data_IF_904557408899
#
_entry.id   IF_904557408899
#
_cell.length_a   1.000
_cell.length_b   1.000
_cell.length_c   1.000
_cell.angle_alpha   90.00
_cell.angle_beta   90.00
_cell.angle_gamma   90.00
#
_symmetry.space_group_name_H-M   'P 1'
#
loop_
_entity.id
_entity.type
_entity.pdbx_description
1 polymer ?
#
# COMPACT_ATOMS: atom_id res chain seq x y z
N UNK A 1 -14.90 -8.67 4.41
CA UNK A 1 -14.59 -8.22 5.27
C UNK A 1 -15.19 -6.58 5.27
N UNK A 2 -15.87 -6.27 6.27
CA UNK A 2 -16.60 -4.96 6.50
C UNK A 2 -15.73 -4.48 8.01
N UNK A 3 -15.58 -3.26 7.97
CA UNK A 3 -15.36 -2.67 9.52
C UNK A 3 -16.18 -1.54 9.77
N UNK A 4 -16.71 -1.01 10.92
CA UNK A 4 -16.94 -0.29 11.16
C UNK A 4 -16.05 0.64 12.04
N UNK A 5 -16.09 2.27 11.96
CA UNK A 5 -15.24 3.24 13.04
C UNK A 5 -16.09 4.14 13.54
N UNK A 6 -16.20 4.20 14.67
CA UNK A 6 -17.21 5.48 14.75
C UNK A 6 -16.64 6.25 15.91
N UNK A 7 -16.52 7.83 14.62
CA UNK A 7 -15.63 8.57 15.84
C UNK A 7 -17.32 9.60 15.88
N UNK A 8 -16.91 10.08 16.84
CA UNK A 8 -18.63 11.06 17.41
C UNK A 8 -18.92 12.46 16.62
N UNK A 9 -19.86 12.26 15.91
CA UNK A 9 -20.25 13.18 14.86
C UNK A 9 -20.56 12.56 13.57
N UNK A 10 -19.65 11.40 13.09
CA UNK A 10 -19.63 11.02 11.90
C UNK A 10 -20.78 10.62 11.07
N UNK A 11 -21.42 10.94 10.17
CA UNK A 11 -22.64 9.92 9.88
C UNK A 11 -22.41 8.53 9.25
N UNK A 12 -23.21 7.53 9.79
CA UNK A 12 -22.82 6.40 9.68
C UNK A 12 -22.18 5.47 8.55
N UNK A 13 -23.02 6.31 7.31
CA UNK A 13 -22.46 5.95 6.39
C UNK A 13 -20.56 6.39 5.86
N UNK A 14 -20.24 6.71 6.48
CA UNK A 14 -19.45 7.53 6.37
C UNK A 14 -17.99 6.66 7.21
N UNK A 15 -18.67 6.07 8.16
CA UNK A 15 -17.98 4.98 8.78
C UNK A 15 -18.07 3.64 8.70
N UNK A 16 -18.68 3.38 7.62
CA UNK A 16 -18.21 1.47 6.82
C UNK A 16 -17.44 1.94 5.60
N UNK A 17 -16.63 0.59 6.17
CA UNK A 17 -15.29 0.56 5.16
C UNK A 17 -15.60 -0.79 4.79
N UNK A 18 -15.79 -1.05 3.61
CA UNK A 18 -15.85 -2.19 2.79
C UNK A 18 -14.93 -2.56 1.95
N UNK A 19 -14.64 -3.81 1.83
CA UNK A 19 -13.35 -4.93 1.26
C UNK A 19 -12.09 -4.20 1.52
N UNK A 20 -10.61 -4.73 0.65
CA UNK A 20 -9.38 -4.33 1.07
C UNK A 20 -9.78 -3.21 1.27
N UNK A 21 -9.86 -2.02 0.00
CA UNK A 21 -9.82 -0.90 -0.43
C UNK A 21 -10.23 0.13 1.26
N UNK A 22 -11.97 -0.60 1.36
CA UNK A 22 -12.38 -0.01 2.91
C UNK A 22 -11.30 -0.01 3.93
N UNK A 23 -10.69 -1.21 3.95
CA UNK A 23 -9.52 -1.45 5.37
C UNK A 23 -8.49 -0.44 5.08
N UNK A 24 -7.57 -0.25 4.02
CA UNK A 24 -6.71 0.35 3.42
C UNK A 24 -6.83 1.99 4.18
N UNK A 25 -8.57 2.61 3.75
CA UNK A 25 -8.68 3.78 3.68
C UNK A 25 -8.86 4.11 4.91
N UNK A 26 -9.47 2.88 5.98
CA UNK A 26 -9.82 3.14 7.31
C UNK A 26 -8.35 3.31 8.32
N UNK A 27 -7.72 2.32 7.79
CA UNK A 27 -5.93 2.50 8.89
C UNK A 27 -5.21 3.84 8.15
N UNK A 28 -5.53 4.61 7.06
CA UNK A 28 -5.07 5.83 6.23
C UNK A 28 -5.15 6.68 7.13
N UNK A 29 -6.58 6.54 7.52
CA UNK A 29 -7.52 7.89 7.85
C UNK A 29 -7.21 7.80 9.26
N UNK A 30 -6.70 6.89 10.48
CA UNK A 30 -6.42 6.63 11.57
C UNK A 30 -4.88 6.98 11.86
N UNK A 31 -4.09 6.68 11.00
CA UNK A 31 -2.54 6.60 11.08
C UNK A 31 -2.65 8.32 10.98
N UNK A 32 -3.17 8.72 9.81
CA UNK A 32 -3.31 10.51 9.31
C UNK A 32 -3.31 10.49 10.92
N UNK A 33 -4.78 10.88 11.58
CA UNK A 33 -5.14 11.50 12.54
C UNK A 33 -4.36 11.66 13.10
N UNK A 34 -3.40 10.27 13.22
CA UNK A 34 -2.34 10.21 14.61
C UNK A 34 -0.85 11.54 14.35
N UNK A 35 -0.62 11.04 13.35
CA UNK A 35 0.52 12.20 12.84
C UNK A 35 0.31 13.38 12.84
N UNK A 36 -0.89 14.01 12.08
CA UNK A 36 -1.41 15.34 12.39
C UNK A 36 -1.67 15.93 13.40
N UNK A 37 -1.55 15.09 14.45
CA UNK A 37 -2.52 15.20 16.04
C UNK A 37 -0.97 15.82 17.00
N UNK A 38 0.07 14.66 16.29
CA UNK A 38 1.21 14.94 16.67
C UNK A 38 1.68 16.53 16.14
N UNK A 39 1.88 16.65 14.73
CA UNK A 39 2.04 18.13 14.20
C UNK A 39 1.21 19.16 14.89
N UNK A 40 0.08 19.18 14.93
CA UNK A 40 -0.65 20.09 16.06
C UNK A 40 -0.08 20.29 17.20
N UNK A 41 0.33 19.12 17.77
CA UNK A 41 0.92 19.67 19.61
C UNK A 41 2.03 19.78 19.52
N UNK A 42 3.38 19.28 19.05
CA UNK A 42 4.27 19.37 18.62
C UNK A 42 5.30 20.40 17.36
N UNK A 43 4.87 20.83 16.88
CA UNK A 43 4.95 21.20 15.36
C UNK A 43 5.31 20.21 14.84
N UNK A 44 5.77 20.41 13.39
CA UNK A 44 6.23 19.31 12.38
C UNK A 44 7.90 18.38 12.58
N UNK A 45 7.84 17.77 13.70
CA UNK A 45 8.47 17.17 13.87
C UNK A 45 8.60 15.64 13.78
N UNK A 46 9.78 14.38 13.34
CA UNK A 46 9.30 13.83 12.88
C UNK A 46 9.15 12.60 13.64
N UNK A 47 8.14 11.41 13.22
CA UNK A 47 7.06 11.00 13.66
C UNK A 47 7.51 9.45 13.43
N UNK A 48 7.93 8.44 14.72
CA UNK A 48 7.95 7.02 14.18
C UNK A 48 7.31 6.36 14.90
N UNK A 49 6.43 5.78 14.70
CA UNK A 49 5.16 4.18 15.01
C UNK A 49 6.49 2.85 15.71
N UNK A 50 6.81 3.14 16.95
CA UNK A 50 7.25 2.43 17.54
C UNK A 50 7.31 1.10 17.50
N UNK A 51 5.75 0.52 17.41
CA UNK A 51 5.48 -0.77 17.10
C UNK A 51 4.02 -0.81 16.33
N UNK A 52 4.42 -1.55 15.36
CA UNK A 52 3.34 -2.17 14.24
C UNK A 52 2.68 -3.48 14.33
N UNK A 53 1.90 -4.10 14.00
CA UNK A 53 2.32 -5.53 13.79
C UNK A 53 0.37 -6.05 13.59
N UNK A 54 0.02 -7.23 12.98
CA UNK A 54 -0.64 -8.24 12.70
C UNK A 54 -0.47 -9.26 13.51
N UNK A 55 -1.37 -10.11 14.09
CA UNK A 55 -1.40 -11.27 14.62
C UNK A 55 -1.48 -12.58 13.24
N UNK A 56 -0.20 -13.78 13.68
CA UNK A 56 -0.14 -14.46 12.38
C UNK A 56 -1.30 -16.00 12.64
N UNK A 57 -1.69 -15.79 13.58
CA UNK A 57 -2.59 -16.49 14.20
C UNK A 57 -4.20 -16.25 14.67
N UNK A 58 -4.03 -15.58 13.49
CA UNK A 58 -5.23 -15.04 13.03
C UNK A 58 -6.24 -16.34 12.25
N UNK A 59 -7.93 -16.36 12.49
CA UNK A 59 -8.57 -17.16 12.32
C UNK A 59 -8.40 -18.10 13.11
N UNK A 60 -7.85 -18.58 13.95
CA UNK A 60 -7.60 -19.40 15.44
C UNK A 60 -6.60 -20.22 14.00
N UNK A 61 -5.46 -19.86 13.95
CA UNK A 61 -4.30 -19.95 13.54
C UNK A 61 -4.38 -20.98 12.42
N UNK A 62 -5.78 -21.20 11.45
CA UNK A 62 -5.91 -21.73 10.45
C UNK A 62 -4.46 -22.02 9.00
N UNK A 63 -4.14 -20.94 8.85
CA UNK A 63 -3.29 -20.59 8.10
C UNK A 63 -1.89 -21.72 8.32
N UNK A 64 -1.46 -21.64 9.59
CA UNK A 64 -0.58 -22.93 9.89
C UNK A 64 -0.93 -24.00 9.12
N UNK A 65 -2.23 -24.38 9.07
CA UNK A 65 -2.41 -25.67 8.48
C UNK A 65 -2.31 -25.79 7.47
N UNK A 66 -3.29 -24.82 6.76
CA UNK A 66 -3.34 -24.94 4.97
C UNK A 66 -2.65 -24.01 4.31
N UNK A 67 -0.94 -23.23 4.87
CA UNK A 67 -0.60 -22.71 4.39
C UNK A 67 -1.01 -21.34 3.23
N UNK A 68 -2.48 -20.98 3.95
CA UNK A 68 -2.76 -19.75 3.29
C UNK A 68 -2.80 -18.72 4.07
N UNK A 69 -1.96 -17.91 3.70
CA UNK A 69 -1.72 -16.85 4.87
C UNK A 69 -2.72 -15.30 4.31
N UNK A 70 -3.46 -15.88 3.26
CA UNK A 70 -4.03 -14.32 2.09
C UNK A 70 -4.35 -13.57 2.85
N UNK A 71 -5.76 -13.66 4.79
CA UNK A 71 -5.59 -12.66 5.15
C UNK A 71 -4.78 -12.08 6.12
N UNK A 72 -3.83 -12.74 6.51
CA UNK A 72 -2.72 -12.19 7.31
C UNK A 72 -1.57 -10.84 6.32
N UNK A 73 -1.41 -11.55 4.75
CA UNK A 73 -1.18 -10.96 3.78
C UNK A 73 -1.92 -9.48 3.71
N UNK A 74 -3.71 -9.97 3.46
CA UNK A 74 -4.07 -8.86 3.38
C UNK A 74 -4.44 -7.72 4.69
N UNK A 75 -4.42 -8.11 5.52
CA UNK A 75 -4.33 -7.28 6.85
C UNK A 75 -3.23 -6.39 7.02
N UNK A 76 -1.52 -7.35 6.96
CA UNK A 76 -0.30 -6.55 7.09
C UNK A 76 -0.72 -5.04 5.80
N UNK A 77 -1.06 -6.07 4.31
CA UNK A 77 -0.78 -4.63 3.57
C UNK A 77 -2.14 -3.13 3.92
N UNK A 78 -3.33 -3.53 4.43
CA UNK A 78 -4.21 -2.12 4.88
C UNK A 78 -3.54 -1.32 6.13
N UNK A 79 -2.88 -2.10 6.39
CA UNK A 79 -1.65 -1.42 8.31
C UNK A 79 -0.85 -0.91 7.50
N UNK A 80 0.45 -1.77 6.34
CA UNK A 80 1.30 -0.94 5.74
C UNK A 80 0.82 0.65 4.68
N UNK A 81 0.09 -0.20 3.93
CA UNK A 81 -0.50 1.33 3.40
C UNK A 81 -1.38 2.24 3.73
N UNK A 82 -1.46 2.10 5.32
CA UNK A 82 -2.01 3.72 5.70
C UNK A 82 -0.72 4.09 6.27
N UNK A 83 0.40 3.55 6.30
CA UNK A 83 1.59 4.06 7.03
C UNK A 83 2.51 4.78 5.81
N UNK A 84 2.47 4.40 4.42
CA UNK A 84 2.79 4.74 3.86
C UNK A 84 2.21 5.97 3.42
N UNK A 85 0.41 5.86 3.00
CA UNK A 85 -0.17 6.75 2.83
C UNK A 85 0.60 8.41 3.93
N UNK A 86 0.62 8.11 5.33
CA UNK A 86 0.86 9.50 6.13
C UNK A 86 1.91 9.20 6.21
N UNK A 87 3.04 9.18 5.10
CA UNK A 87 4.50 9.42 5.35
C UNK A 87 5.42 9.13 6.31
N UNK A 88 4.93 7.85 7.63
CA UNK A 88 5.59 7.91 8.57
C UNK A 88 6.62 6.81 8.97
N UNK A 89 7.66 6.82 9.21
CA UNK A 89 8.88 5.80 9.54
C UNK A 89 7.81 5.09 10.34
N UNK A 90 8.02 3.40 10.79
CA UNK A 90 7.19 2.94 11.65
C UNK A 90 8.38 1.28 11.93
N UNK A 91 8.27 0.80 12.83
CA UNK A 91 9.21 -0.24 13.20
C UNK A 91 7.96 -2.07 13.06
N UNK A 92 8.04 -2.64 12.49
CA UNK A 92 7.27 -3.56 12.08
C UNK A 92 7.64 -4.90 13.63
N UNK A 93 6.49 -5.29 14.54
CA UNK A 93 6.64 -5.94 15.75
C UNK A 93 6.06 -7.09 14.93
N UNK A 94 7.23 -8.51 14.63
CA UNK A 94 8.51 -8.49 15.10
C UNK A 94 9.40 -9.45 14.01
N UNK A 95 10.25 -9.06 14.16
CA UNK A 95 11.38 -10.26 14.40
C UNK A 95 12.28 -10.74 15.08
N UNK A 96 11.07 -12.27 15.53
CA UNK A 96 12.15 -13.37 16.68
C UNK A 96 12.76 -14.54 15.82
N UNK A 97 13.54 -14.99 15.78
CA UNK A 97 14.04 -15.85 15.24
C UNK A 97 13.71 -17.02 16.26
N UNK A 98 13.30 -17.32 16.95
CA UNK A 98 13.01 -18.41 17.86
C UNK A 98 11.65 -18.52 17.77
N UNK A 99 10.78 -17.72 16.98
CA UNK A 99 9.08 -17.86 16.61
C UNK A 99 8.77 -19.42 16.07
N UNK A 100 7.83 -19.60 16.14
CA UNK A 100 7.45 -21.43 15.40
C UNK A 100 5.80 -20.98 15.32
N UNK A 101 5.74 -21.64 14.00
CA UNK A 101 3.87 -21.24 13.85
C UNK A 101 3.14 -21.94 15.35
N UNK A 102 3.89 -22.93 16.32
CA UNK A 102 3.24 -23.65 16.86
C UNK A 102 3.10 -23.02 18.39
N UNK A 103 4.53 -22.50 18.86
CA UNK A 103 4.76 -21.87 20.48
C UNK A 103 4.57 -20.39 20.01
N UNK A 104 4.78 -19.75 18.81
CA UNK A 104 4.69 -17.89 19.07
C UNK A 104 5.87 -17.82 19.71
N UNK A 105 6.15 -17.29 19.88
CA UNK A 105 7.82 -16.20 20.12
C UNK A 105 8.35 -16.59 21.60
N UNK A 106 7.54 -18.15 21.86
CA UNK A 106 7.99 -18.96 23.43
C UNK A 106 8.35 -17.51 24.53
N UNK A 107 7.56 -16.89 24.76
CA UNK A 107 7.14 -15.27 25.64
C UNK A 107 6.05 -16.12 26.35
N UNK A 108 4.96 -15.50 25.62
CA UNK A 108 3.84 -15.74 26.44
C UNK A 108 2.69 -15.98 25.14
N UNK A 109 3.28 -17.13 24.41
CA UNK A 109 2.63 -17.33 23.10
C UNK A 109 1.78 -16.37 21.86
N UNK A 110 2.42 -15.53 21.76
CA UNK A 110 1.90 -14.36 20.69
C UNK A 110 2.92 -15.07 19.56
N UNK A 111 1.73 -14.50 18.31
CA UNK A 111 2.74 -15.00 17.13
C UNK A 111 2.36 -13.84 16.26
N UNK A 112 3.15 -12.72 16.81
CA UNK A 112 3.57 -11.71 15.81
C UNK A 112 4.27 -11.36 14.91
N UNK A 113 5.35 -12.23 14.84
CA UNK A 113 6.38 -12.22 14.26
C UNK A 113 6.37 -12.61 12.42
N UNK A 114 6.77 -12.06 11.70
CA UNK A 114 7.15 -12.11 10.32
C UNK A 114 7.74 -13.33 10.22
N UNK A 115 8.94 -13.91 10.68
CA UNK A 115 8.89 -15.08 10.71
C UNK A 115 9.09 -16.24 11.94
N UNK A 116 9.13 -17.58 11.23
CA UNK A 116 8.85 -18.67 11.32
C UNK A 116 9.53 -19.72 11.53
N UNK A 117 10.89 -20.23 12.19
CA UNK A 117 11.86 -20.66 12.15
C UNK A 117 11.60 -22.49 11.97
N UNK A 118 10.15 -22.83 12.27
CA UNK A 118 9.78 -24.06 11.92
C UNK A 118 9.52 -24.09 10.11
N UNK A 119 9.76 -22.71 9.07
CA UNK A 119 9.71 -22.42 7.50
C UNK A 119 10.88 -22.62 7.29
N UNK A 120 12.27 -22.60 7.91
CA UNK A 120 13.60 -21.86 7.45
C UNK A 120 14.40 -23.10 7.55
N UNK A 121 15.24 -22.47 5.86
CA UNK A 121 16.18 -23.76 5.88
C UNK A 121 17.19 -23.81 7.07
N UNK A 122 17.89 -24.91 6.62
CA UNK A 122 19.18 -25.24 7.78
C UNK A 122 20.56 -24.28 6.83
N UNK A 123 21.28 -23.51 8.17
CA UNK A 123 22.31 -22.35 7.53
C UNK A 123 22.93 -23.65 6.63
N UNK A 124 23.27 -24.68 6.37
CA UNK A 124 24.15 -24.79 5.13
C UNK A 124 23.73 -25.25 3.84
N UNK A 125 22.40 -24.94 3.85
CA UNK A 125 21.66 -24.34 2.22
C UNK A 125 21.50 -22.71 2.22
N UNK A 126 21.99 -22.19 2.64
CA UNK A 126 21.73 -20.52 3.14
C UNK A 126 22.99 -20.00 2.02
N UNK A 127 22.48 -19.16 1.03
CA UNK A 127 23.20 -18.73 0.20
C UNK A 127 23.62 -16.95 1.12
N UNK A 128 24.18 -16.33 0.82
CA UNK A 128 24.36 -14.74 1.57
C UNK A 128 24.76 -13.75 0.46
N UNK A 129 24.07 -13.99 -0.57
CA UNK A 129 24.04 -12.94 -1.40
C UNK A 129 22.64 -12.17 -1.09
N UNK A 130 22.64 -10.82 -1.04
CA UNK A 130 21.52 -10.10 -1.06
C UNK A 130 19.94 -10.26 -1.79
N UNK A 131 20.46 -11.09 -3.17
CA UNK A 131 19.13 -11.47 -4.03
C UNK A 131 18.95 -12.69 -3.52
N UNK A 132 19.52 -13.41 -2.59
CA UNK A 132 19.49 -15.13 -2.67
C UNK A 132 17.84 -15.26 -2.46
N UNK A 133 16.93 -15.99 -2.93
CA UNK A 133 15.38 -16.79 -2.42
C UNK A 133 16.03 -17.35 -0.80
N UNK A 134 17.02 -17.76 -0.87
CA UNK A 134 17.22 -18.52 0.18
C UNK A 134 17.36 -18.18 1.39
N UNK A 135 17.86 -16.56 1.36
CA UNK A 135 17.31 -15.85 2.59
C UNK A 135 16.08 -15.67 3.65
N UNK A 136 15.21 -15.54 2.10
CA UNK A 136 13.25 -14.96 2.39
C UNK A 136 12.83 -16.74 3.31
N UNK A 137 13.41 -17.46 3.43
CA UNK A 137 13.00 -18.96 4.18
C UNK A 137 13.06 -18.91 5.26
N UNK A 138 11.44 -19.18 6.20
CA UNK A 138 11.41 -18.90 7.22
C UNK A 138 10.25 -17.44 6.83
N UNK A 139 10.52 -16.38 6.29
CA UNK A 139 9.10 -15.36 6.32
C UNK A 139 8.31 -16.07 5.65
N UNK A 140 7.38 -15.72 6.25
CA UNK A 140 5.62 -15.26 6.08
C UNK A 140 5.25 -13.83 5.35
N UNK A 141 4.18 -13.91 4.87
CA UNK A 141 3.80 -12.98 4.17
C UNK A 141 5.29 -11.55 3.56
N UNK A 142 5.95 -12.44 3.23
CA UNK A 142 6.87 -11.49 2.85
C UNK A 142 6.49 -10.41 1.66
N UNK A 143 5.65 -10.96 0.64
CA UNK A 143 4.80 -10.61 -0.51
C UNK A 143 4.21 -8.97 0.08
N UNK A 144 3.72 -9.22 1.27
CA UNK A 144 3.33 -8.03 2.18
C UNK A 144 3.76 -7.05 2.55
N UNK A 145 4.87 -7.33 3.42
CA UNK A 145 5.79 -6.94 4.17
C UNK A 145 6.89 -6.16 3.54
N UNK A 146 8.00 -7.14 2.67
CA UNK A 146 9.05 -6.31 1.85
C UNK A 146 8.59 -5.33 0.63
N UNK A 147 8.29 -4.51 0.75
CA UNK A 147 7.97 -3.19 -0.31
C UNK A 147 8.89 -2.32 -0.37
N UNK A 148 8.58 -1.77 -1.77
CA UNK A 148 9.40 -0.82 -1.73
C UNK A 148 9.34 0.77 -1.44
N UNK A 149 10.06 1.66 -1.25
CA UNK A 149 10.36 2.99 -0.26
C UNK A 149 11.49 3.83 -0.63
N UNK A 150 11.43 4.88 -0.37
CA UNK A 150 12.24 5.91 -0.84
C UNK A 150 13.23 6.08 0.36
N UNK A 151 14.37 5.47 0.34
CA UNK A 151 14.64 5.78 1.63
C UNK A 151 15.73 6.55 1.43
N UNK A 152 16.26 7.31 0.64
CA UNK A 152 16.90 8.68 0.92
C UNK A 152 16.20 9.39 -0.92
N UNK A 153 15.91 10.53 -0.35
CA UNK A 153 15.12 11.70 -1.42
C UNK A 153 16.45 12.99 -1.54
N UNK A 154 16.52 13.42 -2.57
CA UNK A 154 16.93 14.62 -2.90
C UNK A 154 15.73 15.49 -2.96
N UNK A 155 15.53 15.87 -2.14
CA UNK A 155 14.16 16.61 -1.65
C UNK A 155 13.09 16.53 -0.66
N UNK A 156 11.94 16.69 -0.22
CA UNK A 156 11.10 16.42 0.74
C UNK A 156 10.23 15.68 -0.30
N UNK A 157 9.76 14.51 0.49
CA UNK A 157 8.96 13.60 0.08
C UNK A 157 7.56 14.17 0.63
N UNK A 158 6.57 13.93 -0.42
CA UNK A 158 5.16 14.58 -0.09
C UNK A 158 4.07 13.68 -0.43
N UNK A 159 4.30 12.31 -0.97
CA UNK A 159 3.69 11.57 -1.21
C UNK A 159 4.00 9.84 -1.89
N UNK A 160 3.86 8.80 -1.04
CA UNK A 160 4.17 7.42 -1.54
C UNK A 160 3.20 6.49 -1.58
N UNK A 161 3.17 6.04 -2.72
CA UNK A 161 1.56 4.94 -2.76
C UNK A 161 1.92 3.87 -3.86
N UNK A 162 1.85 2.40 -3.17
CA UNK A 162 2.17 1.16 -3.73
C UNK A 162 1.10 0.53 -3.41
N UNK A 163 1.22 -0.52 -4.46
CA UNK A 163 0.40 -1.69 -4.72
C UNK A 163 0.57 -3.00 -4.90
N UNK A 164 0.68 -3.58 -4.24
CA UNK A 164 1.06 -4.95 -3.38
C UNK A 164 0.61 -5.54 -5.05
N UNK A 165 -0.64 -5.42 -5.66
CA UNK A 165 -1.22 -6.46 -6.35
C UNK A 165 -0.26 -6.56 -7.63
N UNK A 166 0.15 -5.69 -7.77
CA UNK A 166 0.98 -5.15 -9.15
C UNK A 166 2.67 -5.12 -9.33
N UNK A 167 2.90 -4.73 -8.09
CA UNK A 167 4.34 -4.21 -7.74
C UNK A 167 4.67 -2.84 -7.74
N UNK A 168 3.84 -2.37 -8.56
CA UNK A 168 3.93 -0.99 -9.04
C UNK A 168 3.35 0.37 -8.10
N UNK A 169 4.74 1.34 -8.07
CA UNK A 169 4.06 2.06 -6.96
C UNK A 169 4.45 4.07 -7.71
N UNK A 170 3.88 4.86 -7.19
CA UNK A 170 4.31 6.08 -7.13
C UNK A 170 5.19 6.97 -6.38
N UNK A 171 5.66 7.86 -6.86
CA UNK A 171 6.40 8.92 -5.23
C UNK A 171 6.52 10.26 -6.13
N UNK A 172 5.96 11.12 -4.94
CA UNK A 172 6.04 12.40 -5.35
C UNK A 172 6.96 13.23 -4.34
N UNK A 173 8.07 13.99 -4.58
CA UNK A 173 8.65 14.98 -3.75
C UNK A 173 9.31 15.98 -4.76
N UNK A 174 9.21 17.20 -3.47
CA UNK A 174 9.56 18.27 -4.07
C UNK A 174 11.24 18.96 -3.57
N UNK A 175 11.66 19.54 -4.73
CA UNK A 175 12.96 20.21 -4.26
C UNK A 175 12.76 21.89 -3.35
N UNK A 176 13.49 21.46 -2.31
CA UNK A 176 13.20 23.04 -1.04
C UNK A 176 13.52 24.29 -1.80
N UNK A 177 12.23 24.92 -1.47
CA UNK A 177 12.33 26.48 -1.41
C UNK A 177 13.48 27.49 -0.62
N UNK A 178 13.38 28.39 -1.45
CA UNK A 178 14.56 29.13 -0.89
C UNK A 178 13.55 30.38 0.31
N UNK A 179 14.54 29.75 1.50
CA UNK A 179 14.27 30.09 2.91
C UNK A 179 12.71 29.69 3.10
N UNK A 180 12.18 29.54 4.32
CA UNK A 180 11.28 29.01 4.36
C UNK A 180 10.00 29.06 3.77
N UNK A 181 9.43 28.13 3.14
CA UNK A 181 8.20 28.34 2.61
C UNK A 181 6.87 28.24 3.50
N UNK A 182 6.46 29.58 3.50
CA UNK A 182 5.49 30.16 4.56
C UNK A 182 3.94 29.43 3.48
N UNK A 183 4.55 27.83 3.69
CA UNK A 183 3.13 27.34 3.59
C UNK A 183 2.23 27.88 4.56
N UNK A 184 0.82 28.86 4.36
CA UNK A 184 -0.21 29.52 5.13
C UNK A 184 -1.45 28.47 5.14
N UNK A 185 -0.75 28.00 6.75
CA UNK A 185 -1.50 27.04 7.54
C UNK A 185 -0.66 26.16 8.56
N UNK A 186 -1.45 25.08 9.21
CA UNK A 186 -0.57 23.99 10.16
C UNK A 186 0.01 23.21 9.02
N UNK A 187 1.26 22.60 9.08
CA UNK A 187 1.51 21.69 8.68
C UNK A 187 0.91 20.63 8.86
N UNK A 188 0.58 19.40 7.23
CA UNK A 188 -0.39 18.16 7.50
C UNK A 188 0.20 17.24 6.58
N UNK A 189 0.52 15.34 7.11
CA UNK A 189 1.03 14.95 5.82
C UNK A 189 1.38 15.52 4.73
N UNK A 190 0.00 15.54 3.77
CA UNK A 190 -0.18 15.95 2.60
C UNK A 190 1.26 17.25 2.14
N UNK A 191 1.18 18.26 3.06
CA UNK A 191 1.42 19.79 2.49
C UNK A 191 2.56 20.03 3.61
N UNK A 192 3.70 19.30 3.74
CA UNK A 192 5.16 19.58 4.78
C UNK A 192 5.33 20.71 4.57
N UNK A 193 5.56 21.67 5.68
CA UNK A 193 6.49 22.79 5.69
C UNK A 193 8.16 22.78 6.46
N UNK A 194 8.06 21.39 6.98
CA UNK A 194 9.80 21.47 7.48
C UNK A 194 11.24 22.00 6.27
N UNK A 195 12.01 22.75 6.81
CA UNK A 195 12.92 22.80 6.32
C UNK A 195 13.90 22.00 5.87
N UNK A 196 14.40 22.11 4.77
CA UNK A 196 15.60 21.05 4.11
C UNK A 196 17.26 21.41 3.92
N UNK A 197 17.72 20.35 4.73
CA UNK A 197 19.39 20.90 3.90
C UNK A 197 19.65 21.57 3.13
N UNK A 198 21.27 22.16 2.89
CA UNK A 198 21.32 21.66 1.05
C UNK A 198 21.31 20.86 0.44
N UNK A 199 21.13 20.56 -0.42
CA UNK A 199 21.42 19.12 -1.78
C UNK A 199 22.58 19.42 -2.33
N UNK A 200 22.76 17.67 -1.97
CA UNK A 200 24.30 17.42 -1.98
C UNK A 200 24.45 16.74 -3.33
N UNK A 201 23.56 16.07 -3.65
CA UNK A 201 23.58 15.16 -4.78
C UNK A 201 21.90 15.06 -4.85
N UNK A 202 21.56 14.87 -6.53
CA UNK A 202 20.65 14.97 -7.07
C UNK A 202 19.65 13.37 -7.39
N UNK A 203 20.65 12.27 -6.84
CA UNK A 203 20.06 11.12 -6.90
C UNK A 203 18.84 10.58 -6.04
N UNK A 204 18.29 10.24 -5.93
CA UNK A 204 16.98 9.64 -5.20
C UNK A 204 17.23 7.91 -5.01
N UNK A 205 17.27 7.69 -3.94
CA UNK A 205 17.41 6.13 -3.82
C UNK A 205 16.44 5.44 -2.92
N UNK A 206 15.75 4.49 -3.77
CA UNK A 206 14.27 3.97 -3.48
C UNK A 206 14.65 2.35 -3.46
N UNK A 207 14.46 1.50 -2.47
CA UNK A 207 14.62 0.39 -2.65
C UNK A 207 13.26 -0.15 -3.12
N UNK A 208 13.92 -1.26 -4.05
CA UNK A 208 12.83 -1.92 -4.69
C UNK A 208 13.58 -3.17 -4.84
N UNK A 209 13.32 -4.17 -3.97
CA UNK A 209 13.24 -5.76 -3.72
C UNK A 209 13.36 -6.29 -4.59
N UNK A 210 14.42 -7.47 -5.08
CA UNK A 210 14.35 -8.14 -6.23
C UNK A 210 12.92 -9.23 -6.20
N UNK A 211 12.65 -9.52 -4.51
CA UNK A 211 11.29 -10.33 -4.69
C UNK A 211 10.33 -9.78 -5.55
N UNK A 212 10.18 -8.41 -6.13
CA UNK A 212 9.49 -7.58 -6.66
C UNK A 212 9.76 -7.75 -8.24
N UNK A 213 10.72 -7.08 -8.64
CA UNK A 213 11.42 -6.88 -9.70
C UNK A 213 12.33 -8.09 -10.29
N UNK A 214 12.74 -8.69 -9.51
CA UNK A 214 13.55 -10.14 -10.41
C UNK A 214 12.87 -10.67 -11.47
N UNK A 215 13.56 -10.74 -12.69
CA UNK A 215 13.41 -11.51 -14.08
C UNK A 215 12.37 -9.85 -14.81
N UNK A 216 12.34 -9.29 -14.21
CA UNK A 216 11.36 -8.18 -15.03
C UNK A 216 12.21 -7.05 -15.15
N UNK A 217 11.16 -6.26 -16.03
CA UNK A 217 11.83 -4.83 -16.53
C UNK A 217 11.11 -3.77 -15.67
N UNK A 218 12.48 -3.24 -15.03
CA UNK A 218 11.62 -1.98 -13.86
C UNK A 218 11.28 -0.24 -15.56
N UNK A 219 9.91 0.21 -15.35
CA UNK A 219 9.87 0.78 -15.90
C UNK A 219 9.36 1.72 -15.44
N UNK A 220 10.46 3.16 -15.48
CA UNK A 220 9.93 4.53 -15.04
C UNK A 220 9.50 5.49 -16.07
N UNK A 221 8.42 6.05 -15.52
CA UNK A 221 7.50 7.49 -16.49
C UNK A 221 7.36 8.74 -15.18
N UNK A 222 6.64 9.55 -16.09
CA UNK A 222 7.15 11.03 -15.35
C UNK A 222 8.53 11.39 -15.24
N UNK A 223 9.38 11.26 -15.48
CA UNK A 223 10.77 11.85 -15.60
C UNK A 223 10.84 12.84 -16.38
N UNK A 224 11.56 14.21 -16.20
CA UNK A 224 11.76 15.31 -17.44
C UNK A 224 12.58 14.76 -18.22
N UNK A 225 12.76 15.80 -19.30
CA UNK A 225 14.15 15.07 -20.78
C UNK A 225 15.39 14.95 -20.03
N UNK A 226 16.07 15.41 -19.05
CA UNK A 226 17.52 15.34 -18.59
C UNK A 226 17.32 14.16 -17.80
N UNK A 227 16.38 13.85 -17.00
CA UNK A 227 16.29 12.77 -15.69
C UNK A 227 16.75 11.64 -16.49
N UNK A 228 16.93 10.69 -15.23
CA UNK A 228 17.74 9.39 -16.01
C UNK A 228 17.80 8.50 -14.43
N UNK A 229 17.27 7.22 -14.74
CA UNK A 229 17.24 5.81 -13.26
C UNK A 229 18.27 4.74 -14.18
N UNK A 230 18.88 4.27 -12.96
CA UNK A 230 18.92 2.79 -13.19
C UNK A 230 18.86 2.02 -11.83
N UNK A 231 18.22 0.74 -12.37
CA UNK A 231 17.70 -0.03 -11.10
C UNK A 231 19.17 -0.91 -11.09
N UNK A 232 19.52 -0.97 -9.64
CA UNK A 232 20.41 -1.97 -9.70
C UNK A 232 19.84 -3.21 -8.60
N UNK A 233 19.89 -4.59 -9.23
CA UNK A 233 19.46 -5.88 -8.70
C UNK A 233 20.00 -6.10 -7.27
N UNK A 234 21.12 -6.14 -7.70
CA UNK A 234 22.28 -6.48 -6.41
C UNK A 234 22.35 -5.79 -5.56
N UNK A 235 21.76 -4.55 -5.77
CA UNK A 235 21.47 -3.55 -4.38
C UNK A 235 20.39 -3.68 -4.23
N UNK A 236 19.23 -4.43 -4.93
CA UNK A 236 17.92 -3.55 -4.93
C UNK A 236 17.60 -2.17 -4.59
N UNK A 237 18.31 -1.64 -5.70
CA UNK A 237 17.91 -0.02 -5.55
C UNK A 237 17.92 0.49 -6.61
N UNK A 238 16.41 0.96 -6.71
CA UNK A 238 16.13 1.97 -8.05
C UNK A 238 16.73 3.37 -7.58
N UNK A 239 17.79 4.02 -8.61
CA UNK A 239 18.16 5.09 -8.36
C UNK A 239 17.70 6.27 -9.30
N UNK A 240 17.41 7.29 -8.80
CA UNK A 240 16.64 8.19 -9.90
C UNK A 240 17.60 9.51 -9.71
N UNK A 241 18.27 9.88 -11.32
CA UNK A 241 18.70 11.59 -10.76
C UNK A 241 17.95 12.72 -11.40
N UNK A 242 17.12 13.33 -10.51
CA UNK A 242 16.15 14.25 -11.45
C UNK A 242 17.62 15.73 -11.83
N UNK A 243 17.41 16.26 -12.92
CA UNK A 243 18.26 17.22 -12.99
C UNK A 243 17.58 18.45 -12.78
N UNK A 244 16.13 18.94 -13.03
CA UNK A 244 15.41 20.28 -12.46
C UNK A 244 15.58 20.25 -10.99
N UNK A 245 16.31 21.36 -10.21
CA UNK A 245 16.66 21.93 -9.64
C UNK A 245 15.69 23.21 -8.62
N UNK A 246 15.14 23.62 -9.53
CA UNK A 246 14.13 24.66 -9.59
C UNK A 246 13.55 24.67 -8.28
N UNK A 247 13.90 25.67 -6.86
CA UNK A 247 13.03 25.82 -6.22
C UNK A 247 11.36 25.45 -6.09
N UNK A 248 10.91 24.95 -5.17
CA UNK A 248 9.28 24.18 -5.21
C UNK A 248 9.01 23.12 -6.69
N UNK A 249 10.04 23.18 -7.37
CA UNK A 249 9.59 22.26 -8.35
C UNK A 249 8.90 20.88 -7.75
N UNK A 250 8.38 19.98 -8.12
CA UNK A 250 7.27 18.94 -7.99
C UNK A 250 7.96 17.38 -8.76
N UNK A 251 8.59 16.60 -8.49
CA UNK A 251 8.75 15.92 -9.18
C UNK A 251 8.00 14.54 -8.91
N UNK A 252 7.48 13.74 -9.85
CA UNK A 252 6.47 12.93 -9.61
C UNK A 252 6.51 12.12 -10.62
N UNK A 253 6.99 10.40 -10.47
CA UNK A 253 7.13 8.96 -11.07
C UNK A 253 6.02 8.27 -11.03
N UNK A 254 6.06 7.61 -12.02
CA UNK A 254 5.35 5.83 -11.39
C UNK A 254 6.43 5.15 -12.15
N UNK A 255 6.40 3.74 -10.95
CA UNK A 255 7.22 2.98 -11.53
C UNK A 255 6.37 1.15 -11.47
N UNK A 256 6.45 1.01 -13.16
CA UNK A 256 6.28 -0.36 -13.09
C UNK A 256 6.91 -1.12 -13.21
N UNK A 257 5.92 -2.88 -12.88
CA UNK A 257 7.16 -3.70 -12.73
C UNK A 257 6.83 -4.57 -14.33
N UNK A 258 7.04 -4.74 -15.59
CA UNK A 258 6.77 -4.97 -16.44
C UNK A 258 6.96 -6.70 -16.69
N UNK A 259 6.20 -7.55 -17.29
CA UNK A 259 6.48 -9.40 -17.20
C UNK A 259 7.74 -8.39 -18.47
N UNK A 260 8.57 -9.70 -19.14
CA UNK A 260 8.87 -9.82 -19.76
C UNK A 260 8.10 -10.45 -20.93
N UNK A 261 8.23 -10.11 -22.34
CA UNK A 261 7.45 -10.66 -23.08
C UNK A 261 7.70 -11.88 -23.60
N UNK A 262 6.52 -12.94 -23.28
CA UNK A 262 6.65 -14.58 -23.27
C UNK A 262 6.32 -14.89 -21.90
N UNK A 263 6.87 -14.55 -21.16
CA UNK A 263 6.37 -14.90 -19.58
C UNK A 263 5.43 -14.47 -18.90
N UNK A 264 4.59 -15.45 -17.88
CA UNK A 264 3.76 -15.46 -17.39
C UNK A 264 3.50 -13.96 -16.16
N UNK A 265 2.27 -13.55 -15.76
CA UNK A 265 2.50 -12.12 -14.84
C UNK A 265 2.36 -13.13 -13.85
N UNK A 266 2.49 -12.88 -12.67
CA UNK A 266 2.78 -13.06 -11.86
C UNK A 266 1.32 -12.97 -11.28
N UNK A 267 0.59 -14.36 -10.50
CA UNK A 267 -0.52 -13.78 -9.61
C UNK A 267 -0.64 -13.20 -8.88
N UNK A 268 -1.60 -12.19 -8.87
CA UNK A 268 -1.69 -11.35 -7.81
C UNK A 268 -1.71 -11.64 -6.19
N UNK A 269 -1.33 -11.27 -5.21
CA UNK A 269 -1.14 -11.72 -3.95
C UNK A 269 -2.61 -11.80 -3.48
N UNK A 270 -3.66 -10.82 -3.61
CA UNK A 270 -5.19 -10.81 -3.85
C UNK A 270 -5.24 -9.67 -4.90
N UNK A 271 -6.57 -9.71 -5.20
CA UNK A 271 -7.12 -8.54 -5.70
C UNK A 271 -8.29 -7.66 -4.44
N UNK A 272 -7.69 -6.31 -4.94
CA UNK A 272 -8.24 -5.22 -3.82
C UNK A 272 -9.67 -4.86 -4.18
N UNK A 273 -11.18 -5.42 -3.44
CA UNK A 273 -12.29 -5.18 -3.92
C UNK A 273 -12.65 -3.67 -2.77
N UNK A 274 -13.75 -3.26 -3.51
CA UNK A 274 -14.44 -2.56 -2.55
C UNK A 274 -15.89 -2.87 -2.95
N UNK A 275 -17.32 -2.31 -2.57
CA UNK A 275 -18.89 -2.41 -2.76
C UNK A 275 -19.21 -2.83 -3.54
N UNK A 276 -18.50 -1.58 -4.54
CA UNK A 276 -19.17 -2.14 -5.67
C UNK A 276 -18.32 -3.54 -6.87
N UNK A 277 -17.12 -3.86 -6.99
CA UNK A 277 -16.72 -4.70 -7.32
C UNK A 277 -17.41 -6.49 -6.61
N UNK A 278 -18.03 -5.94 -5.54
CA UNK A 278 -18.48 -7.23 -4.94
C UNK A 278 -19.96 -7.45 -5.25
N UNK A 279 -20.54 -5.87 -4.88
CA UNK A 279 -22.15 -6.19 -5.58
C UNK A 279 -22.63 -5.43 -6.77
N UNK A 280 -22.14 -4.65 -7.41
CA UNK A 280 -22.59 -4.05 -8.48
C UNK A 280 -23.23 -4.61 -9.11
N UNK A 281 -22.94 -5.71 -9.67
CA UNK A 281 -23.73 -6.24 -10.45
C UNK A 281 -24.97 -6.77 -10.21
N UNK A 282 -24.90 -7.25 -8.95
CA UNK A 282 -26.17 -7.30 -8.20
C UNK A 282 -27.53 -6.46 -8.06
N UNK A 283 -26.45 -5.53 -7.64
CA UNK A 283 -27.33 -4.20 -7.31
C UNK A 283 -27.98 -3.73 -8.60
N UNK A 284 -27.41 -4.19 -9.39
CA UNK A 284 -27.86 -3.20 -10.95
C UNK A 284 -29.24 -4.22 -11.44
N UNK A 285 -28.88 -5.49 -11.40
CA UNK A 285 -29.74 -6.55 -11.76
C UNK A 285 -31.15 -6.15 -10.74
N UNK A 286 -31.48 -6.21 -9.61
CA UNK A 286 -32.22 -5.81 -8.49
C UNK A 286 -32.50 -4.18 -8.74
N UNK A 287 -31.76 -3.16 -9.14
CA UNK A 287 -32.57 -1.57 -9.56
C UNK A 287 -33.32 -2.04 -10.79
N UNK A 288 -32.34 -2.92 -12.08
CA UNK A 288 -33.47 -3.17 -13.25
C UNK A 288 -34.65 -3.71 -12.97
N UNK A 289 -34.77 -5.05 -12.29
CA UNK A 289 -36.05 -5.40 -11.36
C UNK A 289 -37.33 -4.51 -11.01
N UNK A 290 -36.53 -3.43 -9.63
CA UNK A 290 -37.39 -2.98 -9.35
C UNK A 290 -38.04 -1.83 -10.52
N UNK A 291 -37.50 -1.36 -11.22
CA UNK A 291 -37.65 -0.79 -12.21
C UNK A 291 -38.90 -1.07 -13.36
N UNK A 292 -38.76 -2.60 -13.32
CA UNK A 292 -39.29 -3.30 -14.57
C UNK A 292 -40.83 -3.27 -13.73
N UNK A 293 -40.89 -3.82 -12.34
CA UNK A 293 -42.24 -4.11 -11.77
C UNK A 293 -43.03 -2.52 -11.61
N UNK A 294 -42.13 -1.43 -11.31
CA UNK A 294 -42.27 -0.30 -11.19
C UNK A 294 -43.38 0.64 -12.43
N UNK A 295 -42.18 -0.13 -13.58
CA UNK A 295 -42.93 0.21 -14.95
C UNK A 295 -44.20 -0.55 -15.44
N UNK A 296 -44.13 -1.65 -14.86
CA UNK A 296 -45.47 -2.77 -14.83
C UNK A 296 -46.66 -2.21 -13.58
N UNK A 297 -46.34 -1.78 -12.85
CA UNK A 297 -47.00 -1.71 -12.07
C UNK A 297 -47.85 -0.26 -12.01
N UNK A 298 -47.26 1.13 -13.03
CA UNK A 298 -47.33 1.70 -13.17
C UNK A 298 -48.33 1.89 -14.17
N UNK A 299 -48.56 0.95 -15.29
CA UNK A 299 -49.52 1.12 -16.22
C UNK A 299 -48.25 1.96 -17.63
N UNK A 300 -47.58 2.00 -17.50
CA UNK A 300 -46.51 3.19 -18.18
C UNK A 300 -45.87 1.77 -19.33
N UNK A 301 -45.78 1.04 -18.73
CA UNK A 301 -45.35 -0.06 -19.79
C UNK A 301 -46.18 -0.45 -21.34
N UNK A 302 -47.83 -0.69 -20.92
CA UNK A 302 -48.67 -1.10 -21.12
C UNK A 302 -49.10 0.59 -22.42
N UNK A 303 -49.08 1.96 -22.00
CA UNK A 303 -48.84 2.89 -22.72
C UNK A 303 -47.66 2.30 -23.72
N UNK A 304 -46.47 2.61 -23.58
CA UNK A 304 -45.39 2.06 -23.94
C UNK A 304 -45.71 1.32 -25.56
N UNK A 305 -45.89 0.25 -25.00
CA UNK A 305 -46.51 -0.86 -26.22
C UNK A 305 -47.68 -0.64 -27.08
N UNK A 306 -49.09 -0.05 -26.20
CA UNK A 306 -49.58 0.17 -27.69
C UNK A 306 -49.42 1.61 -28.32
N UNK A 307 -48.33 2.81 -28.26
CA UNK A 307 -48.01 2.97 -28.94
C UNK A 307 -46.76 2.54 -30.28
N UNK A 308 -46.22 1.55 -29.62
CA UNK A 308 -45.46 0.63 -30.93
C UNK A 308 -46.11 0.01 -31.73
N UNK A 309 -47.40 -0.40 -31.22
CA UNK A 309 -48.27 -0.97 -32.43
C UNK A 309 -49.36 -0.08 -33.01
N UNK A 310 -49.30 1.37 -32.72
CA UNK A 310 -49.60 1.62 -34.22
C UNK A 310 -48.74 2.26 -35.09
N UNK A 311 -47.41 1.71 -34.76
CA UNK A 311 -46.25 2.22 -35.81
C UNK A 311 -46.29 1.16 -36.45
N UNK A 312 -46.67 -0.19 -36.39
CA UNK A 312 -46.61 -1.19 -37.28
C UNK A 312 -47.85 -1.51 -38.01
#
# INVERSE_FOLDING_TARGET
>A
MSSVCFFQGMFPLKAFYWGQKGARNNFALQIRNIVEKAYQVLGEKPVIIGECGIPMDMNKGRAFKTDDFTWQAKMMDAMLVGLERAMVGFTLWNYNPYNTDLAGDEWNGENFSWFSQSRALPRDLLYYQQSSPSLDNGGRILSAVVRPYPAKTAGIPLKFEYEVTTGSFMFKWRNPGAETDTISGAPTVDKPSRSHPEIKALETEIFLPSLIAHGRSVVVSGLEEDDSYVYDEARQTLFIVAKNTQPGFVHNIRVEIAALEGYKVRPPLFEANDFWSDFGMGGCALLVLLCALLLGISGIGDNLLRKLDIIL
#
